data_IF_282981222593
#
_entry.id   IF_282981222593
#
_cell.length_a   1.000
_cell.length_b   1.000
_cell.length_c   1.000
_cell.angle_alpha   90.00
_cell.angle_beta   90.00
_cell.angle_gamma   90.00
#
_symmetry.space_group_name_H-M   'P 1'
#
loop_
_entity.id
_entity.type
_entity.pdbx_description
1 polymer ?
#
# COMPACT_ATOMS: atom_id res chain seq x y z
N UNK A 1 -11.60 -31.65 -41.49
CA UNK A 1 -12.66 -31.22 -40.43
C UNK A 1 -11.85 -30.44 -39.11
N UNK A 2 -12.36 -29.01 -39.67
CA UNK A 2 -11.61 -28.16 -38.48
C UNK A 2 -12.53 -27.24 -37.46
N UNK A 3 -11.75 -26.58 -36.76
CA UNK A 3 -12.22 -25.91 -35.20
C UNK A 3 -12.17 -26.77 -34.26
N UNK A 4 -12.16 -26.08 -32.85
CA UNK A 4 -11.37 -25.27 -32.51
C UNK A 4 -11.30 -25.40 -30.69
N UNK A 5 -9.73 -25.23 -30.58
CA UNK A 5 -9.98 -24.94 -28.64
C UNK A 5 -10.25 -23.67 -28.50
N UNK A 6 -11.24 -23.70 -27.19
CA UNK A 6 -12.20 -22.76 -26.20
C UNK A 6 -10.93 -22.69 -25.09
N UNK A 7 -9.88 -21.28 -25.83
CA UNK A 7 -9.54 -20.22 -24.19
C UNK A 7 -10.48 -20.22 -23.45
N UNK A 8 -10.36 -20.38 -22.22
CA UNK A 8 -11.03 -19.81 -20.91
C UNK A 8 -10.99 -18.21 -20.93
N UNK A 9 -11.43 -17.21 -21.01
CA UNK A 9 -11.12 -15.72 -20.69
C UNK A 9 -10.62 -15.14 -19.34
N UNK A 10 -9.81 -14.99 -19.63
CA UNK A 10 -9.15 -13.57 -18.77
C UNK A 10 -9.56 -12.56 -18.50
N UNK A 11 -10.59 -12.52 -17.46
CA UNK A 11 -11.15 -10.93 -17.35
C UNK A 11 -10.74 -9.89 -17.09
N UNK A 12 -10.91 -9.16 -18.32
CA UNK A 12 -10.26 -7.37 -18.36
C UNK A 12 -11.18 -7.30 -17.29
N UNK A 13 -10.84 -6.71 -16.16
CA UNK A 13 -11.73 -5.58 -15.19
C UNK A 13 -11.46 -4.42 -15.95
N UNK A 14 -12.49 -3.41 -16.47
CA UNK A 14 -12.88 -2.26 -17.08
C UNK A 14 -12.68 -1.20 -15.97
N UNK A 15 -12.19 -0.17 -15.09
CA UNK A 15 -12.14 -0.10 -13.70
C UNK A 15 -12.93 1.41 -14.75
N UNK A 16 -13.56 1.99 -15.31
CA UNK A 16 -14.04 3.21 -15.97
C UNK A 16 -15.77 3.53 -15.21
N UNK A 17 -16.23 2.75 -14.03
CA UNK A 17 -17.46 2.83 -13.39
C UNK A 17 -17.39 2.65 -11.77
N UNK A 18 -15.87 2.89 -11.41
CA UNK A 18 -16.19 3.22 -9.75
C UNK A 18 -16.29 5.01 -9.63
N UNK A 19 -17.75 5.07 -9.75
CA UNK A 19 -18.54 6.56 -8.79
C UNK A 19 -19.08 6.38 -7.78
N UNK A 20 -18.80 6.30 -6.71
CA UNK A 20 -19.83 6.48 -5.48
C UNK A 20 -18.81 5.56 -4.26
N UNK A 21 -19.04 6.07 -3.42
CA UNK A 21 -18.60 6.60 -2.09
C UNK A 21 -17.90 5.37 -1.35
N UNK A 22 -16.70 5.68 -0.26
CA UNK A 22 -16.08 5.25 0.96
C UNK A 22 -14.48 5.10 0.36
N UNK A 23 -14.02 6.27 0.73
CA UNK A 23 -12.31 5.86 0.64
C UNK A 23 -11.20 4.30 1.06
N UNK A 24 -10.43 4.55 0.24
CA UNK A 24 -9.88 3.05 0.76
C UNK A 24 -8.74 3.94 0.57
N UNK A 25 -7.83 3.09 1.45
CA UNK A 25 -6.32 3.99 2.09
C UNK A 25 -5.19 3.26 1.25
N UNK A 26 -4.53 4.70 0.59
CA UNK A 26 -3.93 4.62 -0.53
C UNK A 26 -2.93 4.91 -0.27
N UNK A 27 -1.52 4.31 0.24
CA UNK A 27 0.14 5.45 -0.14
C UNK A 27 0.23 5.64 1.56
N UNK A 28 0.73 4.95 2.23
CA UNK A 28 2.12 5.13 3.57
C UNK A 28 2.89 4.03 3.15
N UNK A 29 2.72 2.58 2.41
CA UNK A 29 3.97 2.34 2.01
C UNK A 29 5.00 2.47 1.43
N UNK A 30 4.75 3.12 0.74
CA UNK A 30 5.07 3.53 -0.81
C UNK A 30 6.42 4.02 -1.33
N UNK A 31 6.98 4.74 -0.31
CA UNK A 31 8.35 5.92 -0.85
C UNK A 31 8.88 5.21 0.17
N UNK A 32 9.09 4.53 1.31
CA UNK A 32 9.99 3.87 1.90
C UNK A 32 10.73 2.16 1.80
N UNK A 33 10.10 2.01 0.27
CA UNK A 33 10.62 0.69 0.38
C UNK A 33 11.90 0.62 -1.14
N UNK A 34 12.21 2.05 -1.24
CA UNK A 34 13.76 2.63 -1.86
C UNK A 34 14.84 1.97 -2.01
N UNK A 35 14.96 1.55 -0.61
CA UNK A 35 16.63 1.25 0.62
C UNK A 35 16.25 -0.07 1.15
N UNK A 36 15.83 -1.23 0.43
CA UNK A 36 16.19 -2.78 0.39
C UNK A 36 17.43 -3.26 -0.72
N UNK A 37 18.43 -3.15 0.39
CA UNK A 37 19.63 -4.20 -0.56
C UNK A 37 18.70 -5.43 -1.48
N UNK A 38 19.16 -5.90 -2.65
CA UNK A 38 18.25 -6.75 -3.33
C UNK A 38 19.75 -7.74 -3.14
N UNK A 39 19.15 -8.67 -1.76
CA UNK A 39 20.36 -10.01 -1.99
C UNK A 39 19.99 -10.70 -3.54
N UNK A 40 20.78 -11.10 -4.03
CA UNK A 40 20.76 -11.50 -5.22
C UNK A 40 19.99 -13.17 -5.38
N UNK A 41 18.80 -13.48 -5.07
CA UNK A 41 17.80 -14.61 -4.76
C UNK A 41 17.83 -14.74 -6.24
N UNK A 42 18.27 -16.48 -6.66
CA UNK A 42 17.40 -16.81 -7.79
C UNK A 42 15.60 -17.10 -7.79
N UNK A 43 15.53 -16.83 -9.26
CA UNK A 43 13.85 -16.50 -9.59
C UNK A 43 12.88 -17.97 -9.26
N UNK A 44 13.15 -18.82 -9.31
CA UNK A 44 12.73 -20.30 -8.75
C UNK A 44 12.85 -19.69 -7.04
N UNK A 45 13.47 -19.37 -6.15
CA UNK A 45 13.02 -18.34 -4.55
C UNK A 45 12.39 -17.70 -4.51
N UNK A 46 12.38 -17.05 -5.51
CA UNK A 46 11.44 -15.50 -5.59
C UNK A 46 9.94 -16.06 -5.84
N UNK A 47 10.04 -17.09 -6.73
CA UNK A 47 8.55 -17.81 -6.76
C UNK A 47 7.91 -17.92 -5.98
N UNK A 48 8.79 -19.29 -5.27
CA UNK A 48 8.17 -19.81 -3.93
C UNK A 48 8.22 -18.73 -2.85
N UNK A 49 8.84 -17.97 -2.27
CA UNK A 49 8.79 -16.95 -1.69
C UNK A 49 7.30 -15.94 -1.72
N UNK A 50 6.91 -15.37 -3.27
CA UNK A 50 5.80 -15.24 -3.64
C UNK A 50 4.56 -15.92 -3.58
N UNK A 51 4.35 -17.38 -3.58
CA UNK A 51 3.35 -18.38 -3.42
C UNK A 51 3.16 -18.31 -2.29
N UNK A 52 4.69 -18.92 -1.37
CA UNK A 52 4.12 -18.43 0.46
C UNK A 52 3.42 -17.56 0.97
N UNK A 53 3.81 -16.74 0.80
CA UNK A 53 3.53 -15.49 1.39
C UNK A 53 1.89 -15.45 0.79
N UNK A 54 1.37 -15.72 -0.19
CA UNK A 54 0.22 -15.38 -0.94
C UNK A 54 -1.10 -16.58 -0.14
N UNK A 55 -0.60 -17.70 0.04
CA UNK A 55 -0.64 -18.87 1.09
C UNK A 55 -1.23 -18.11 1.97
N UNK A 56 0.11 -17.30 2.40
CA UNK A 56 -0.63 -17.05 4.11
C UNK A 56 -1.40 -15.87 4.21
N UNK A 57 -1.37 -15.10 3.39
CA UNK A 57 -2.13 -13.87 3.30
C UNK A 57 -3.35 -14.19 3.23
N UNK A 58 -3.85 -15.58 2.16
CA UNK A 58 -5.15 -15.81 2.04
C UNK A 58 -5.92 -16.49 3.40
N UNK A 59 -4.56 -17.15 4.14
CA UNK A 59 -5.12 -17.62 5.41
C UNK A 59 -5.25 -17.22 6.42
N UNK A 60 -4.53 -15.80 6.66
CA UNK A 60 -4.31 -14.95 7.81
C UNK A 60 -5.47 -13.56 7.52
N UNK A 61 -5.59 -12.95 6.41
CA UNK A 61 -6.51 -11.83 6.26
C UNK A 61 -8.32 -12.42 5.84
N UNK A 62 -8.79 -12.24 6.73
CA UNK A 62 -10.47 -12.28 6.22
C UNK A 62 -11.25 -10.99 6.21
N UNK A 63 -12.09 -11.05 5.68
CA UNK A 63 -13.10 -9.58 5.46
C UNK A 63 -14.62 -9.86 5.47
N UNK A 64 -15.45 -9.17 6.13
CA UNK A 64 -16.56 -9.50 6.13
C UNK A 64 -17.58 -9.68 5.47
N UNK A 65 -18.34 -10.74 5.06
CA UNK A 65 -19.05 -10.48 3.95
C UNK A 65 -20.48 -10.57 4.23
N UNK A 66 -21.21 -9.28 3.92
CA UNK A 66 -23.04 -9.43 4.64
C UNK A 66 -23.17 -10.22 3.69
N UNK A 67 -24.05 -11.94 3.91
CA UNK A 67 -25.01 -12.65 3.44
C UNK A 67 -25.98 -12.26 4.23
N UNK A 68 -27.19 -12.35 3.99
CA UNK A 68 -28.65 -12.71 4.61
C UNK A 68 -29.01 -12.21 6.61
N UNK A 69 -28.34 -11.71 6.99
CA UNK A 69 -28.44 -11.08 8.14
C UNK A 69 -27.36 -11.90 9.25
N UNK A 70 -26.08 -12.89 8.86
CA UNK A 70 -25.01 -12.92 8.78
C UNK A 70 -23.91 -12.34 8.52
N UNK A 71 -22.56 -12.15 9.74
CA UNK A 71 -21.48 -11.88 8.93
C UNK A 71 -20.59 -12.87 9.26
N UNK A 72 -20.79 -13.63 7.28
CA UNK A 72 -19.75 -14.44 7.35
C UNK A 72 -18.30 -14.00 6.90
N UNK A 73 -17.21 -14.39 7.45
CA UNK A 73 -15.68 -14.41 7.06
C UNK A 73 -15.22 -14.66 5.92
N UNK A 74 -14.80 -14.25 4.92
CA UNK A 74 -14.21 -14.97 3.21
C UNK A 74 -12.71 -14.48 3.73
N UNK A 75 -11.83 -15.36 3.26
CA UNK A 75 -10.53 -15.00 2.66
C UNK A 75 -10.21 -13.59 1.76
N UNK A 76 -9.31 -12.66 2.31
CA UNK A 76 -9.56 -11.33 1.76
C UNK A 76 -8.66 -11.67 -0.14
N UNK A 77 -9.62 -11.30 -1.03
CA UNK A 77 -9.04 -11.63 -2.17
C UNK A 77 -8.61 -10.63 -3.30
N UNK A 78 -8.10 -8.92 -2.51
CA UNK A 78 -7.62 -7.89 -2.68
C UNK A 78 -6.47 -7.53 -2.28
N UNK A 79 -5.26 -8.29 -3.06
CA UNK A 79 -3.64 -8.26 -2.34
C UNK A 79 -2.90 -8.09 -3.51
N UNK A 80 -2.26 -6.72 -3.97
CA UNK A 80 -1.27 -7.56 -4.81
C UNK A 80 -0.06 -6.39 -5.04
N UNK A 81 0.92 -6.25 -5.60
CA UNK A 81 1.67 -4.88 -6.42
C UNK A 81 0.70 -4.03 -7.33
N UNK A 82 0.26 -2.69 -7.09
CA UNK A 82 0.02 -2.02 -7.81
C UNK A 82 0.95 -0.99 -8.10
N UNK A 83 0.74 -0.87 -9.96
CA UNK A 83 1.69 -0.30 -11.13
C UNK A 83 1.01 1.10 -11.24
N UNK A 84 1.52 2.36 -10.87
CA UNK A 84 0.68 3.78 -11.08
C UNK A 84 1.19 3.70 -12.19
N UNK A 85 0.30 3.96 -13.64
CA UNK A 85 -0.03 4.83 -14.94
C UNK A 85 0.60 5.77 -15.09
N UNK A 86 1.83 5.80 -15.63
CA UNK A 86 2.00 7.59 -15.66
C UNK A 86 3.09 7.97 -14.77
N UNK A 87 3.15 7.21 -13.45
CA UNK A 87 4.08 7.46 -12.67
C UNK A 87 5.60 6.58 -12.67
N UNK A 88 6.35 7.24 -13.16
CA UNK A 88 7.84 6.13 -13.58
C UNK A 88 8.32 5.55 -12.05
N UNK A 89 8.67 4.24 -12.24
CA UNK A 89 9.38 3.65 -11.23
C UNK A 89 8.57 3.84 -9.79
N UNK A 90 6.86 4.05 -9.40
CA UNK A 90 6.43 3.61 -8.19
C UNK A 90 5.39 2.37 -8.64
N UNK A 91 6.20 1.42 -7.69
CA UNK A 91 5.51 0.66 -7.37
C UNK A 91 4.93 -0.01 -5.91
N UNK A 92 3.60 -0.25 -5.47
CA UNK A 92 3.51 0.19 -3.82
C UNK A 92 3.15 -1.75 -3.81
N UNK A 93 2.72 -1.73 -2.88
CA UNK A 93 2.33 -2.80 -1.90
C UNK A 93 0.78 -2.23 -1.45
N UNK A 94 -0.65 -3.60 -1.83
CA UNK A 94 -1.70 -3.13 -0.79
C UNK A 94 -2.14 -4.45 -0.33
N UNK A 95 -2.88 -4.04 -0.13
CA UNK A 95 -3.93 -5.42 1.06
C UNK A 95 -5.37 -5.45 1.77
N UNK A 96 -6.47 -5.42 0.86
CA UNK A 96 -7.31 -5.44 2.28
C UNK A 96 -8.01 -6.31 3.28
N UNK A 97 -8.16 -5.73 4.34
CA UNK A 97 -7.76 -6.32 5.95
C UNK A 97 -9.53 -5.97 6.24
N UNK A 98 -9.79 -7.01 7.18
CA UNK A 98 -10.91 -6.66 7.72
C UNK A 98 -11.00 -5.73 9.28
N UNK A 99 -12.00 -5.33 9.49
CA UNK A 99 -11.67 -4.08 11.12
C UNK A 99 -11.28 -5.00 12.19
N UNK A 100 -11.23 -5.99 12.40
CA UNK A 100 -11.36 -7.24 13.44
C UNK A 100 -9.71 -7.89 13.49
N UNK A 101 -8.99 -7.40 11.84
CA UNK A 101 -7.69 -8.06 12.04
C UNK A 101 -6.63 -7.64 13.02
N UNK A 102 -6.17 -8.81 13.94
CA UNK A 102 -5.25 -8.40 14.87
C UNK A 102 -4.17 -7.35 14.07
N UNK A 103 -3.45 -6.37 14.98
CA UNK A 103 -2.88 -5.57 14.52
C UNK A 103 -0.96 -6.58 14.47
N UNK A 104 -1.25 -7.50 15.10
CA UNK A 104 -0.09 -8.26 14.92
C UNK A 104 0.21 -9.07 13.49
N UNK A 105 -0.68 -9.37 13.22
CA UNK A 105 -0.79 -9.54 11.81
C UNK A 105 -0.59 -9.04 10.47
N UNK A 106 -1.07 -7.53 10.66
CA UNK A 106 -0.51 -6.41 9.63
C UNK A 106 1.17 -6.11 10.01
N UNK A 107 1.24 -6.29 11.38
CA UNK A 107 3.13 -6.21 11.69
C UNK A 107 3.63 -7.45 11.17
N UNK A 108 3.37 -8.60 11.16
CA UNK A 108 4.14 -9.26 10.52
C UNK A 108 4.29 -9.16 9.09
N UNK A 109 2.80 -9.06 8.58
CA UNK A 109 3.01 -8.93 7.06
C UNK A 109 4.20 -7.67 6.55
N UNK A 110 4.01 -6.50 7.38
CA UNK A 110 4.59 -5.27 6.80
C UNK A 110 6.12 -5.56 7.13
N UNK A 111 6.19 -6.17 8.48
CA UNK A 111 8.00 -7.30 9.10
C UNK A 111 8.25 -8.03 7.89
N UNK A 112 7.72 -8.91 7.65
CA UNK A 112 7.90 -10.12 7.79
C UNK A 112 7.82 -10.58 5.65
N UNK A 113 6.91 -10.14 5.89
CA UNK A 113 6.18 -10.68 4.00
C UNK A 113 6.61 -9.10 3.32
N UNK A 114 6.50 -8.25 3.75
CA UNK A 114 6.95 -7.07 2.71
C UNK A 114 8.40 -6.77 3.04
N UNK A 115 9.04 -7.13 3.95
CA UNK A 115 10.73 -6.71 4.09
C UNK A 115 10.44 -5.28 4.97
N UNK A 116 9.74 -4.87 5.03
CA UNK A 116 9.92 -3.21 5.63
C UNK A 116 10.82 -3.57 7.41
N UNK A 117 11.96 -3.05 7.31
CA UNK A 117 12.77 -2.57 8.59
C UNK A 117 11.97 -2.14 9.75
N UNK A 118 12.39 -2.98 10.63
CA UNK A 118 11.47 -2.48 11.68
C UNK A 118 11.99 -1.03 12.09
N UNK A 119 11.00 -0.31 12.30
CA UNK A 119 10.79 1.37 12.95
C UNK A 119 11.45 1.10 13.96
N UNK A 120 12.33 1.97 14.30
CA UNK A 120 12.39 3.00 15.64
C UNK A 120 11.65 4.39 16.06
N UNK A 121 10.78 4.74 15.29
CA UNK A 121 9.55 5.91 16.14
C UNK A 121 8.59 5.56 14.23
N UNK A 122 7.79 6.07 14.87
CA UNK A 122 6.04 5.96 14.55
C UNK A 122 5.07 7.41 14.26
N UNK A 123 5.24 7.62 13.54
CA UNK A 123 4.95 9.25 13.12
C UNK A 123 3.93 8.60 12.85
N UNK A 124 2.76 9.02 13.22
CA UNK A 124 1.19 9.24 12.49
C UNK A 124 1.03 10.60 12.24
N UNK A 125 0.66 10.89 10.76
CA UNK A 125 0.12 12.06 10.54
C UNK A 125 -1.64 12.21 10.04
N UNK A 126 -2.27 12.84 10.29
CA UNK A 126 -3.40 12.48 10.90
C UNK A 126 -3.84 14.22 10.22
N UNK A 127 -5.47 14.54 10.08
CA UNK A 127 -5.53 15.62 9.82
C UNK A 127 -7.24 15.79 8.81
N UNK A 128 -7.65 17.30 8.64
CA UNK A 128 -8.81 16.98 7.52
C UNK A 128 -8.47 16.85 6.12
N UNK A 129 -9.51 16.25 5.36
CA UNK A 129 -9.40 15.73 4.43
C UNK A 129 -9.56 16.69 3.48
N UNK A 130 -10.48 18.18 3.68
CA UNK A 130 -10.40 19.02 2.91
C UNK A 130 -9.36 19.43 2.27
N UNK A 131 -8.93 19.92 0.68
CA UNK A 131 -7.53 20.56 0.40
C UNK A 131 -8.01 21.98 1.53
N UNK A 132 -6.50 22.54 1.94
CA UNK A 132 -6.17 23.72 2.17
C UNK A 132 -5.03 24.05 1.90
N UNK A 133 -4.43 25.38 1.64
CA UNK A 133 -3.72 25.95 1.13
C UNK A 133 -2.40 26.62 2.47
N UNK A 134 -1.13 26.05 2.71
CA UNK A 134 -0.50 26.18 3.39
C UNK A 134 0.34 27.26 2.56
N UNK A 135 0.64 28.30 3.32
CA UNK A 135 1.82 29.75 2.97
C UNK A 135 3.10 28.93 2.40
N UNK A 136 3.83 29.23 1.06
CA UNK A 136 4.64 28.59 0.83
C UNK A 136 6.38 28.52 1.78
N UNK A 137 6.02 29.28 3.21
CA UNK A 137 7.50 28.89 3.90
C UNK A 137 7.24 27.99 4.96
N UNK A 138 5.73 27.51 5.15
CA UNK A 138 4.92 26.68 6.37
C UNK A 138 5.42 25.38 5.37
N UNK A 139 4.74 25.10 3.89
CA UNK A 139 4.97 23.64 3.27
C UNK A 139 6.04 23.54 3.24
N UNK A 140 6.82 24.10 2.72
CA UNK A 140 8.84 23.94 2.73
C UNK A 140 9.74 23.30 3.95
N UNK A 141 9.06 23.93 5.08
CA UNK A 141 9.28 23.80 6.57
C UNK A 141 9.03 22.38 7.07
N UNK A 142 7.57 22.41 7.22
CA UNK A 142 6.80 20.84 7.21
C UNK A 142 7.40 19.73 6.34
N UNK A 143 7.53 19.60 4.62
CA UNK A 143 7.99 18.83 3.68
C UNK A 143 9.14 18.29 4.42
N UNK A 144 10.24 19.77 4.73
CA UNK A 144 11.82 19.55 5.10
C UNK A 144 11.90 18.56 6.53
N UNK A 145 11.25 18.93 7.57
CA UNK A 145 11.26 18.40 8.52
C UNK A 145 10.55 16.80 8.72
N UNK A 146 9.63 16.69 8.21
CA UNK A 146 9.12 15.33 8.30
C UNK A 146 9.81 14.67 7.34
N UNK A 147 10.76 14.66 6.39
CA UNK A 147 11.73 13.89 5.47
C UNK A 147 12.63 13.94 6.86
N UNK A 148 13.32 14.40 7.06
CA UNK A 148 14.60 14.64 7.60
C UNK A 148 14.45 13.58 9.00
N UNK A 149 13.28 13.90 9.79
CA UNK A 149 12.56 12.94 10.83
C UNK A 149 12.73 11.57 10.64
N UNK A 150 12.04 11.27 9.40
CA UNK A 150 11.77 10.04 8.94
C UNK A 150 13.18 9.36 8.38
N UNK A 151 14.14 10.23 7.85
CA UNK A 151 15.63 9.49 7.29
C UNK A 151 16.60 9.16 8.71
N UNK A 152 16.40 10.57 9.40
CA UNK A 152 17.48 10.52 10.54
C UNK A 152 17.38 9.60 11.64
N UNK A 153 15.84 9.12 12.07
CA UNK A 153 15.45 7.81 12.84
C UNK A 153 15.31 6.61 12.24
N UNK A 154 14.88 6.49 10.64
CA UNK A 154 14.20 5.43 10.27
C UNK A 154 12.88 5.18 11.09
N UNK A 155 12.16 6.19 10.52
CA UNK A 155 10.59 6.00 11.20
C UNK A 155 9.74 5.70 10.44
N UNK A 156 8.54 5.48 10.49
CA UNK A 156 7.93 5.32 9.51
C UNK A 156 6.65 6.03 10.12
N UNK A 157 6.28 6.94 8.61
CA UNK A 157 5.37 7.46 8.32
C UNK A 157 3.65 6.78 8.45
N UNK A 158 2.97 7.11 8.93
CA UNK A 158 1.48 6.67 8.93
C UNK A 158 0.55 7.51 8.74
N UNK A 159 -0.27 7.40 7.42
CA UNK A 159 -1.24 8.56 7.12
C UNK A 159 -2.29 7.71 6.48
N UNK A 160 -3.46 8.83 6.43
CA UNK A 160 -4.95 8.39 6.23
C UNK A 160 -4.74 7.97 4.58
N UNK A 161 -3.78 8.45 3.45
CA UNK A 161 -3.97 7.84 2.39
C UNK A 161 -4.76 7.92 1.18
N UNK A 162 -4.95 9.33 1.51
CA UNK A 162 -5.45 10.14 0.50
C UNK A 162 -5.22 11.18 0.08
N UNK A 163 -5.65 11.86 -1.48
CA UNK A 163 -4.97 12.88 -2.05
C UNK A 163 -5.60 14.38 -1.95
N UNK A 164 -5.72 14.28 -0.53
CA UNK A 164 -6.45 15.48 -0.36
C UNK A 164 -6.14 15.88 1.09
N UNK A 165 -6.43 17.34 1.54
CA UNK A 165 -5.62 17.85 2.59
C UNK A 165 -4.39 17.75 3.35
N UNK A 166 -4.39 17.24 4.51
CA UNK A 166 -3.18 16.94 5.04
C UNK A 166 -2.28 15.82 4.19
N UNK A 167 -3.03 15.18 4.42
CA UNK A 167 -2.22 13.75 3.50
C UNK A 167 -1.50 14.20 2.27
N UNK A 168 -2.14 14.76 1.19
CA UNK A 168 -1.79 15.09 0.20
C UNK A 168 -0.53 16.15 0.40
N UNK A 169 0.00 16.57 1.49
CA UNK A 169 1.06 17.59 1.37
C UNK A 169 1.86 16.62 1.96
N UNK A 170 1.77 15.61 2.71
CA UNK A 170 2.55 14.39 3.43
C UNK A 170 3.46 13.46 1.79
N UNK A 171 2.46 13.17 0.88
CA UNK A 171 2.20 12.67 -0.04
C UNK A 171 3.35 13.57 -0.86
N UNK A 172 3.43 14.71 -1.68
CA UNK A 172 4.21 15.56 -1.66
C UNK A 172 6.15 16.00 -1.33
N UNK A 173 5.81 15.84 -0.04
CA UNK A 173 7.24 15.87 0.59
C UNK A 173 7.74 14.68 0.43
N UNK A 174 6.94 13.39 0.13
CA UNK A 174 7.84 12.28 0.20
C UNK A 174 8.41 11.85 -1.31
N UNK A 175 7.08 12.42 -1.89
CA UNK A 175 7.19 12.39 -3.93
C UNK A 175 8.51 12.81 -4.00
N UNK A 176 8.50 14.45 -3.80
CA UNK A 176 9.84 15.37 -3.75
C UNK A 176 10.77 14.98 -3.80
N UNK A 177 11.44 14.29 -1.77
CA UNK A 177 12.28 13.86 -1.84
C UNK A 177 12.76 12.57 -2.72
N UNK A 178 11.96 11.43 -3.26
CA UNK A 178 12.47 10.53 -3.70
C UNK A 178 12.77 10.73 -5.35
N UNK A 179 12.40 12.09 -5.56
CA UNK A 179 12.76 12.59 -6.94
C UNK A 179 13.72 13.20 -7.04
N UNK A 180 14.86 13.28 -5.94
CA UNK A 180 16.03 13.72 -6.33
C UNK A 180 17.29 12.78 -5.77
N UNK A 181 16.75 11.86 -5.06
CA UNK A 181 17.51 10.59 -4.82
C UNK A 181 17.49 9.65 -6.00
#
# INVERSE_FOLDING_TARGET
MSYSHHMHQRGHHDLTNFRSRKTYPMLAASVWMEHQPRHNKNIDSMAMDKVSSAHWIQKTFKIPKPEDGTVLQRRTDAFSDLNFVGAKNKQAKYIRVGNNTPPQDIYELLTTRWNLQTPNLIISVTGGASNFHMNSSLTKEFRRSLIKLAESTGAWIVTGGTNTGVMKHVGKAVHEYAAVK
#
